data_IF_391457522596
#
_entry.id   IF_391457522596
#
_cell.length_a   1.000
_cell.length_b   1.000
_cell.length_c   1.000
_cell.angle_alpha   90.00
_cell.angle_beta   90.00
_cell.angle_gamma   90.00
#
_symmetry.space_group_name_H-M   'P 1'
#
loop_
_entity.id
_entity.type
_entity.pdbx_description
1 polymer ?
#
# COMPACT_ATOMS: atom_id res chain seq x y z
N UNK A 1 -2.70 6.20 -25.41
CA UNK A 1 -2.82 6.14 -24.95
C UNK A 1 -2.76 6.03 -24.05
N UNK A 2 -2.36 5.62 -23.75
CA UNK A 2 -2.66 4.75 -22.96
C UNK A 2 -2.29 5.16 -22.04
N UNK A 3 -2.04 5.01 -21.90
CA UNK A 3 -2.97 4.74 -21.16
C UNK A 3 -3.08 4.60 -20.56
N UNK A 4 -3.40 3.86 -20.36
CA UNK A 4 -4.19 3.88 -20.15
C UNK A 4 -4.37 3.20 -19.11
N UNK A 5 -4.04 3.43 -18.63
CA UNK A 5 -3.90 2.94 -17.10
C UNK A 5 -4.93 3.69 -16.66
N UNK A 6 -4.98 2.93 -15.93
CA UNK A 6 -5.77 3.30 -15.24
C UNK A 6 -6.43 4.02 -15.07
N UNK A 7 -7.85 4.42 -14.64
CA UNK A 7 -7.55 5.38 -14.46
C UNK A 7 -7.56 5.13 -13.17
N UNK A 8 -7.34 6.22 -12.44
CA UNK A 8 -7.10 5.98 -11.22
C UNK A 8 -8.14 6.29 -10.47
N UNK A 9 -9.13 5.60 -9.68
CA UNK A 9 -9.88 6.28 -8.87
C UNK A 9 -10.02 7.23 -7.94
N UNK A 10 -8.54 7.43 -7.71
CA UNK A 10 -8.54 8.18 -6.37
C UNK A 10 -7.55 9.49 -7.02
N UNK A 11 -7.48 10.53 -6.00
CA UNK A 11 -7.08 11.84 -6.24
C UNK A 11 -5.37 12.43 -5.42
N UNK A 12 -4.92 12.39 -5.81
CA UNK A 12 -3.20 12.35 -5.06
C UNK A 12 -3.29 13.63 -4.13
N UNK A 13 -4.06 15.12 -4.17
CA UNK A 13 -3.85 15.77 -3.72
C UNK A 13 -5.21 15.58 -2.65
N UNK A 14 -6.20 14.68 -2.42
CA UNK A 14 -6.89 14.51 -1.29
C UNK A 14 -6.34 13.44 -0.73
N UNK A 15 -5.62 12.90 -1.26
CA UNK A 15 -4.32 11.60 -0.29
C UNK A 15 -3.90 12.56 0.28
N UNK A 16 -2.89 13.52 0.29
CA UNK A 16 -1.84 14.06 0.14
C UNK A 16 -2.63 14.69 1.96
N UNK A 17 -3.61 15.74 1.45
CA UNK A 17 -4.51 16.09 2.60
C UNK A 17 -4.67 15.36 3.42
N UNK A 18 -5.30 14.39 3.05
CA UNK A 18 -5.93 13.30 4.06
C UNK A 18 -4.86 12.67 5.09
N UNK A 19 -3.47 12.89 4.63
CA UNK A 19 -2.18 12.43 5.70
C UNK A 19 -1.75 13.10 6.36
N UNK A 20 -1.68 14.53 6.10
CA UNK A 20 -1.45 15.79 6.70
C UNK A 20 -2.01 16.28 7.52
N UNK A 21 -3.44 16.26 7.15
CA UNK A 21 -4.45 17.09 7.83
C UNK A 21 -4.63 16.27 9.20
N UNK A 22 -5.52 14.73 9.07
CA UNK A 22 -6.11 14.05 9.69
C UNK A 22 -4.94 12.79 10.25
N UNK A 23 -3.82 12.45 10.13
CA UNK A 23 -2.90 12.11 10.34
C UNK A 23 -1.59 12.65 11.28
N UNK A 24 -2.18 13.75 10.87
CA UNK A 24 -0.76 14.72 10.96
C UNK A 24 0.70 13.95 10.93
N UNK A 25 0.80 14.29 9.40
CA UNK A 25 2.14 13.50 8.77
C UNK A 25 2.69 14.57 7.83
N UNK A 26 3.95 14.90 7.90
CA UNK A 26 4.89 15.69 7.05
C UNK A 26 4.43 15.91 5.86
N UNK A 27 4.61 16.80 5.04
CA UNK A 27 4.10 16.84 3.36
C UNK A 27 5.43 16.17 2.99
N UNK A 28 6.67 16.14 3.56
CA UNK A 28 7.63 15.07 3.02
C UNK A 28 7.46 13.51 3.13
N UNK A 29 7.21 13.20 4.37
CA UNK A 29 6.83 11.94 4.45
C UNK A 29 5.11 11.82 3.79
N UNK A 30 4.04 12.44 3.76
CA UNK A 30 3.01 12.37 2.97
C UNK A 30 3.21 11.63 0.98
N UNK A 31 4.23 12.75 1.05
CA UNK A 31 4.63 12.68 -0.34
C UNK A 31 5.54 11.23 -0.35
N UNK A 32 5.96 10.18 0.63
CA UNK A 32 6.37 9.40 0.31
C UNK A 32 5.67 8.07 0.06
N UNK A 33 4.66 8.21 0.76
CA UNK A 33 3.70 7.07 1.29
C UNK A 33 2.59 7.17 -0.32
N UNK A 34 2.62 8.75 -0.75
CA UNK A 34 1.34 8.63 -2.16
C UNK A 34 2.40 8.05 -3.10
N UNK A 35 3.89 8.12 -3.30
CA UNK A 35 4.65 7.65 -4.29
C UNK A 35 4.78 6.37 -4.10
N UNK A 36 4.92 5.55 -2.72
CA UNK A 36 4.87 4.17 -2.49
C UNK A 36 3.09 3.24 -3.22
N UNK A 37 2.09 4.52 -3.03
CA UNK A 37 0.95 3.77 -3.38
C UNK A 37 0.87 3.73 -4.68
N UNK A 38 1.03 4.66 -5.71
CA UNK A 38 1.42 4.63 -6.97
C UNK A 38 2.25 3.63 -7.06
N UNK A 39 3.59 3.52 -6.67
CA UNK A 39 4.34 2.27 -7.08
C UNK A 39 3.65 1.16 -7.07
N UNK A 40 2.74 0.61 -6.04
CA UNK A 40 2.24 -0.31 -5.85
C UNK A 40 1.33 -0.56 -6.92
N UNK A 41 0.29 0.11 -7.40
CA UNK A 41 -0.45 0.23 -8.88
C UNK A 41 0.31 0.10 -9.78
N UNK A 42 1.28 0.69 -9.79
CA UNK A 42 2.24 0.52 -10.93
C UNK A 42 2.85 -0.79 -11.14
N UNK A 43 3.57 -1.52 -10.05
CA UNK A 43 3.89 -2.85 -10.28
C UNK A 43 3.22 -3.88 -10.35
N UNK A 44 2.25 -3.97 -9.40
CA UNK A 44 1.46 -5.10 -9.58
C UNK A 44 0.22 -4.90 -10.19
N UNK A 45 0.21 -3.88 -11.17
CA UNK A 45 -0.98 -3.41 -12.07
C UNK A 45 -2.31 -3.52 -11.12
N UNK A 46 -2.91 -3.23 -10.31
CA UNK A 46 -3.79 -3.52 -9.61
C UNK A 46 -4.55 -1.97 -9.09
N UNK A 47 -5.55 -1.77 -8.62
CA UNK A 47 -6.40 -0.77 -8.48
C UNK A 47 -6.51 -0.53 -6.77
N UNK A 48 -5.99 0.16 -6.27
CA UNK A 48 -5.63 0.43 -4.86
C UNK A 48 -6.73 0.46 -4.16
N UNK A 49 -8.31 0.98 -4.61
CA UNK A 49 -9.39 1.69 -3.49
C UNK A 49 -10.01 -0.04 -3.71
N UNK A 50 -9.76 -1.03 -5.16
CA UNK A 50 -10.41 -2.23 -4.67
C UNK A 50 -9.53 -3.07 -3.43
N UNK A 51 -8.08 -3.15 -4.02
CA UNK A 51 -7.58 -4.17 -3.20
C UNK A 51 -7.41 -4.02 -1.57
N UNK A 52 -7.76 -2.71 -1.09
CA UNK A 52 -8.19 -1.81 -0.12
C UNK A 52 -9.46 -2.30 0.91
N UNK A 53 -10.70 -2.87 -0.25
CA UNK A 53 -12.01 -2.55 -0.05
C UNK A 53 -12.65 -3.46 1.36
N UNK A 54 -11.95 -4.63 1.92
CA UNK A 54 -11.94 -5.39 2.74
C UNK A 54 -10.74 -6.11 3.82
N UNK A 55 -10.80 -6.42 5.21
CA UNK A 55 -9.73 -7.10 5.57
C UNK A 55 -9.21 -8.05 4.66
N UNK A 56 -9.66 -8.94 4.01
CA UNK A 56 -9.56 -9.50 3.25
C UNK A 56 -8.62 -9.39 1.92
N UNK A 57 -9.12 -8.57 1.49
CA UNK A 57 -8.63 -7.88 0.02
C UNK A 57 -7.36 -7.56 0.48
N UNK A 58 -6.95 -6.93 1.85
CA UNK A 58 -6.06 -5.95 2.17
C UNK A 58 -4.66 -6.66 2.75
N UNK A 59 -5.31 -8.38 3.17
CA UNK A 59 -4.63 -9.28 2.98
C UNK A 59 -3.56 -10.13 1.99
N UNK A 60 -4.65 -10.23 1.20
CA UNK A 60 -3.80 -10.73 0.01
C UNK A 60 -3.24 -9.76 -1.02
N UNK A 61 -3.78 -8.49 -0.76
CA UNK A 61 -2.80 -7.73 -1.25
C UNK A 61 -0.83 -7.72 -0.46
N UNK A 62 -1.15 -7.65 0.87
CA UNK A 62 -0.23 -7.93 1.64
C UNK A 62 1.19 -8.97 1.37
N UNK A 63 0.10 -10.07 0.98
CA UNK A 63 0.58 -11.52 0.09
C UNK A 63 1.29 -10.90 -1.18
N UNK A 64 0.53 -10.49 -2.00
CA UNK A 64 0.88 -9.78 -3.28
C UNK A 64 2.57 -9.35 -3.54
N UNK A 65 2.24 -8.38 -2.58
CA UNK A 65 3.43 -7.34 -2.58
C UNK A 65 4.87 -8.14 -1.53
N UNK A 66 4.40 -9.32 -0.55
CA UNK A 66 5.51 -10.10 -0.22
C UNK A 66 6.14 -11.19 -1.58
N UNK A 67 5.42 -11.36 -2.04
CA UNK A 67 5.66 -12.56 -3.62
C UNK A 67 5.93 -11.34 -4.10
N UNK A 68 6.07 -10.19 -4.88
CA UNK A 68 6.95 -9.31 -5.82
C UNK A 68 8.51 -9.45 -4.97
N UNK A 69 8.16 -9.14 -3.57
CA UNK A 69 9.91 -8.72 -3.21
C UNK A 69 10.65 -9.68 -3.16
N UNK A 70 9.79 -11.13 -3.04
CA UNK A 70 10.63 -12.27 -2.70
C UNK A 70 11.86 -12.59 -4.18
N UNK A 71 10.63 -12.28 -5.32
CA UNK A 71 11.09 -11.94 -6.44
C UNK A 71 12.14 -11.32 -7.21
N UNK A 72 11.84 -10.19 -6.56
CA UNK A 72 12.69 -9.21 -6.87
C UNK A 72 14.07 -8.45 -5.84
N UNK A 73 14.06 -8.65 -4.69
CA UNK A 73 14.90 -8.71 -4.08
C UNK A 73 15.85 -9.94 -3.80
N UNK A 74 16.99 -10.03 -3.06
CA UNK A 74 18.04 -11.07 -2.74
C UNK A 74 18.44 -11.18 -1.17
N UNK A 75 17.37 -10.41 -0.45
CA UNK A 75 18.42 -10.75 0.30
C UNK A 75 16.97 -10.58 1.44
N UNK A 76 16.69 -11.37 2.24
CA UNK A 76 15.96 -11.58 3.84
C UNK A 76 15.64 -9.95 4.14
N UNK A 77 16.49 -9.50 3.95
CA UNK A 77 16.64 -8.28 4.94
C UNK A 77 15.70 -7.00 3.62
N UNK A 78 16.41 -7.07 2.86
CA UNK A 78 15.81 -6.10 1.92
C UNK A 78 14.60 -6.45 1.45
N UNK A 79 13.50 -7.96 1.42
CA UNK A 79 12.48 -8.08 1.42
C UNK A 79 12.01 -7.56 2.32
N UNK A 80 12.33 -7.64 3.62
CA UNK A 80 11.25 -7.17 4.58
C UNK A 80 11.28 -5.99 5.11
N UNK A 81 11.55 -5.07 4.55
CA UNK A 81 11.65 -3.28 4.78
C UNK A 81 11.15 -3.19 3.41
N UNK A 82 11.26 -3.86 2.05
CA UNK A 82 10.16 -3.14 1.10
C UNK A 82 8.63 -3.49 1.44
N UNK A 83 8.64 -4.79 1.72
CA UNK A 83 7.32 -5.49 2.41
C UNK A 83 6.67 -4.63 3.67
N UNK A 84 7.38 -4.36 4.58
CA UNK A 84 7.08 -3.58 5.47
C UNK A 84 6.78 -2.21 5.18
N UNK A 85 7.18 -1.33 4.28
CA UNK A 85 7.22 -0.20 3.96
C UNK A 85 5.94 -0.17 2.98
N UNK A 86 6.06 -0.57 1.92
CA UNK A 86 4.85 -0.93 1.45
C UNK A 86 3.60 -0.99 1.69
N UNK A 87 3.48 -1.87 2.93
CA UNK A 87 2.21 -2.34 3.54
C UNK A 87 1.81 -1.25 4.80
N UNK A 88 2.51 -0.65 4.78
CA UNK A 88 2.15 0.32 5.67
C UNK A 88 1.94 1.43 4.83
N UNK A 89 2.18 1.93 3.78
CA UNK A 89 1.16 2.47 2.87
C UNK A 89 0.02 2.29 2.41
N UNK A 90 -0.11 1.15 2.06
CA UNK A 90 -1.71 0.61 1.96
C UNK A 90 -2.45 0.65 2.90
N UNK A 91 -1.93 0.73 3.89
CA UNK A 91 -2.56 0.52 5.56
C UNK A 91 -3.59 2.15 5.38
N UNK A 92 -2.33 2.81 4.97
CA UNK A 92 -2.62 4.74 5.55
C UNK A 92 -3.91 4.58 3.95
N UNK A 93 -3.73 4.28 3.09
CA UNK A 93 -4.47 4.11 2.14
C UNK A 93 -5.81 3.63 2.22
N UNK A 94 -5.81 2.78 2.62
CA UNK A 94 -6.93 1.75 3.26
C UNK A 94 -7.66 2.95 3.94
N UNK A 95 -7.35 3.33 4.96
CA UNK A 95 -8.02 4.32 6.33
C UNK A 95 -8.10 5.49 5.16
N UNK A 96 -7.52 5.93 4.03
CA UNK A 96 -8.56 7.31 3.64
C UNK A 96 -9.26 6.70 2.54
N UNK A 97 -9.66 6.06 2.02
CA UNK A 97 -10.39 5.52 0.73
C UNK A 97 -11.28 4.87 1.62
N UNK A 98 -11.09 4.14 3.21
CA UNK A 98 -12.72 2.93 2.94
C UNK A 98 -12.43 3.53 4.84
N UNK A 99 -11.73 4.36 5.61
CA UNK A 99 -12.42 4.61 6.43
C UNK A 99 -12.02 3.65 7.92
N UNK A 100 -12.62 3.42 8.66
CA UNK A 100 -12.42 2.27 9.44
C UNK A 100 -13.00 1.17 9.50
N UNK A 101 -13.48 0.71 8.14
CA UNK A 101 -14.35 -0.81 7.54
C UNK A 101 -13.36 -1.64 7.31
N UNK A 102 -11.56 -1.23 7.27
CA UNK A 102 -10.77 -2.14 7.00
C UNK A 102 -10.03 -2.68 8.24
N UNK A 103 -9.90 -3.94 9.01
CA UNK A 103 -9.39 -4.03 10.16
C UNK A 103 -7.81 -4.64 9.45
N UNK A 104 -6.77 -4.57 10.33
CA UNK A 104 -5.28 -4.84 10.30
C UNK A 104 -4.93 -5.94 11.63
N UNK A 105 -5.26 -7.09 11.30
CA UNK A 105 -5.20 -7.72 12.19
C UNK A 105 -3.90 -7.88 12.87
N UNK A 106 -3.39 -7.98 14.01
CA UNK A 106 -1.82 -8.04 14.57
C UNK A 106 -1.20 -9.00 13.88
N UNK A 107 -0.29 -8.65 13.98
CA UNK A 107 0.92 -10.34 14.12
C UNK A 107 1.19 -10.63 12.33
N UNK A 108 0.31 -10.21 12.03
CA UNK A 108 0.36 -10.73 10.44
C UNK A 108 1.41 -10.41 9.69
N UNK A 109 2.45 -9.50 9.61
CA UNK A 109 3.70 -9.52 9.37
C UNK A 109 4.18 -10.71 9.46
N UNK A 110 4.14 -12.22 10.54
CA UNK A 110 4.91 -13.15 10.16
C UNK A 110 4.62 -13.70 9.09
N UNK A 111 3.26 -13.89 8.19
CA UNK A 111 3.05 -14.21 7.17
C UNK A 111 4.44 -13.74 6.58
N UNK A 112 5.01 -12.49 6.15
CA UNK A 112 5.96 -12.27 4.93
C UNK A 112 6.88 -12.68 5.48
N UNK A 113 7.29 -13.46 6.62
CA UNK A 113 8.43 -13.71 6.81
C UNK A 113 8.13 -15.54 6.96
N UNK A 114 7.57 -16.45 6.25
CA UNK A 114 7.10 -17.01 6.17
C UNK A 114 8.25 -17.59 5.07
N UNK A 115 9.45 -17.71 4.67
CA UNK A 115 9.63 -17.93 3.63
C UNK A 115 10.89 -19.24 3.92
#
# INVERSE_FOLDING_TARGET
MANKRISSTWDDEKFLKFLVIRHNISDRVARNYLSRCRRLERVLNIDLVNETSSTEAYLNLVEKIASYAENYFKTVSEVMIFTGTLRLAAKKFALFAHGNKVKFPRGYRRISLRI
#
